data_IF_844827571016
#
_entry.id   IF_844827571016
#
_cell.length_a   1.000
_cell.length_b   1.000
_cell.length_c   1.000
_cell.angle_alpha   90.00
_cell.angle_beta   90.00
_cell.angle_gamma   90.00
#
_symmetry.space_group_name_H-M   'P 1'
#
loop_
_entity.id
_entity.type
_entity.pdbx_description
1 polymer ?
#
# COMPACT_ATOMS: atom_id res chain seq x y z
N UNK A 1 39.05 95.83 -13.49
CA UNK A 1 37.60 96.78 -13.33
C UNK A 1 36.83 96.09 -14.99
N UNK A 2 35.77 95.69 -15.03
CA UNK A 2 34.49 95.05 -15.78
C UNK A 2 34.89 93.61 -15.64
N UNK A 3 34.67 93.58 -14.64
CA UNK A 3 34.21 91.55 -14.33
C UNK A 3 33.00 92.05 -13.26
N UNK A 4 32.30 93.10 -13.24
CA UNK A 4 31.11 92.98 -12.44
C UNK A 4 30.07 93.67 -12.61
N UNK A 5 29.57 94.04 -14.15
CA UNK A 5 28.77 94.80 -14.34
C UNK A 5 27.67 94.05 -15.56
N UNK A 6 27.75 93.26 -15.68
CA UNK A 6 27.37 92.47 -16.48
C UNK A 6 26.32 91.00 -15.69
N UNK A 7 26.11 90.76 -14.60
CA UNK A 7 25.75 89.97 -13.71
C UNK A 7 24.46 90.53 -13.42
N UNK A 8 23.98 91.88 -14.02
CA UNK A 8 22.86 92.11 -13.51
C UNK A 8 21.33 92.25 -14.45
N UNK A 9 22.40 91.77 -15.72
CA UNK A 9 20.87 91.77 -16.78
C UNK A 9 20.57 90.46 -17.09
N UNK A 10 20.47 89.52 -15.74
CA UNK A 10 20.87 88.08 -15.63
C UNK A 10 19.35 87.72 -14.88
N UNK A 11 18.11 88.39 -14.77
CA UNK A 11 17.36 88.68 -13.59
C UNK A 11 15.64 88.48 -13.97
N UNK A 12 15.48 88.88 -15.39
CA UNK A 12 14.42 89.35 -15.92
C UNK A 12 13.93 89.11 -17.08
N UNK A 13 14.60 88.00 -17.75
CA UNK A 13 13.82 86.88 -18.74
C UNK A 13 13.76 85.65 -18.67
N UNK A 14 13.89 84.81 -16.95
CA UNK A 14 13.79 84.19 -16.59
C UNK A 14 12.18 84.40 -16.26
N UNK A 15 10.97 83.36 -16.97
CA UNK A 15 9.53 83.90 -17.23
C UNK A 15 9.14 84.15 -18.75
N UNK A 16 9.84 83.49 -19.59
CA UNK A 16 9.34 82.96 -20.93
C UNK A 16 9.25 81.40 -21.23
N UNK A 17 9.81 80.84 -20.27
CA UNK A 17 9.63 79.07 -20.77
C UNK A 17 8.24 78.71 -21.11
N UNK A 18 7.53 78.10 -22.17
CA UNK A 18 6.99 77.09 -22.56
C UNK A 18 6.39 77.57 -24.11
N UNK A 19 7.03 77.55 -25.17
CA UNK A 19 6.33 76.67 -26.25
C UNK A 19 6.97 76.67 -27.43
N UNK A 20 6.62 75.31 -27.80
CA UNK A 20 7.24 74.33 -28.73
C UNK A 20 8.45 74.51 -29.42
N UNK A 21 9.28 73.71 -29.47
CA UNK A 21 10.47 72.83 -29.94
C UNK A 21 9.73 71.44 -30.18
N UNK A 22 9.21 71.40 -31.59
CA UNK A 22 8.99 69.85 -31.82
C UNK A 22 10.07 69.16 -32.51
N UNK A 23 11.01 68.38 -31.74
CA UNK A 23 11.36 67.29 -32.60
C UNK A 23 9.97 65.95 -32.60
N UNK A 24 9.67 66.11 -34.21
CA UNK A 24 8.99 64.53 -34.12
C UNK A 24 9.84 63.56 -33.61
N UNK A 25 9.31 62.60 -32.91
CA UNK A 25 9.64 61.67 -32.20
C UNK A 25 8.51 60.71 -33.21
N UNK A 26 8.27 60.35 -34.67
CA UNK A 26 7.74 59.98 -35.49
C UNK A 26 8.44 57.80 -34.41
N UNK A 27 7.02 57.94 -33.74
CA UNK A 27 6.99 56.39 -33.09
C UNK A 27 7.90 55.62 -34.02
N UNK A 28 8.64 55.14 -34.06
CA UNK A 28 9.78 54.24 -34.56
C UNK A 28 8.81 52.65 -34.68
N UNK A 29 8.04 52.12 -35.64
CA UNK A 29 7.57 51.32 -35.95
C UNK A 29 8.79 50.12 -35.24
N UNK A 30 8.95 49.88 -33.99
CA UNK A 30 9.69 48.89 -33.06
C UNK A 30 9.65 47.55 -34.51
N UNK A 31 10.65 47.42 -35.09
CA UNK A 31 10.04 46.34 -36.09
C UNK A 31 10.46 44.75 -35.32
N UNK A 32 10.11 43.88 -35.50
CA UNK A 32 9.94 42.26 -34.87
C UNK A 32 11.29 41.71 -35.35
N UNK A 33 12.06 41.76 -34.13
CA UNK A 33 13.51 41.27 -34.22
C UNK A 33 12.95 39.99 -34.45
N UNK A 34 14.30 39.66 -35.37
CA UNK A 34 14.49 38.04 -36.21
C UNK A 34 14.19 37.10 -35.99
N UNK A 35 15.03 37.05 -34.49
CA UNK A 35 14.51 35.52 -33.91
C UNK A 35 12.54 35.34 -33.66
N UNK A 36 12.23 36.27 -34.01
CA UNK A 36 10.62 36.25 -34.05
C UNK A 36 9.93 36.03 -35.37
N UNK A 37 10.77 36.26 -36.48
CA UNK A 37 10.06 36.11 -37.94
C UNK A 37 11.07 34.09 -37.79
N UNK A 38 11.91 34.31 -37.63
CA UNK A 38 12.54 32.74 -37.98
C UNK A 38 13.15 32.20 -36.31
N UNK A 39 12.95 31.17 -36.30
CA UNK A 39 13.92 30.48 -34.87
C UNK A 39 15.37 30.20 -35.39
N UNK A 40 16.22 30.74 -33.96
CA UNK A 40 17.46 30.63 -34.03
C UNK A 40 17.86 28.88 -34.38
N UNK A 41 18.98 28.85 -35.25
CA UNK A 41 19.33 27.28 -35.31
C UNK A 41 20.85 27.74 -34.23
N UNK A 42 21.78 27.12 -33.18
CA UNK A 42 22.71 27.53 -32.48
C UNK A 42 23.23 25.73 -32.38
N UNK A 43 24.46 25.36 -32.70
CA UNK A 43 25.07 24.23 -32.24
C UNK A 43 25.58 24.51 -30.83
N UNK A 44 25.52 25.85 -29.83
CA UNK A 44 26.14 25.21 -28.83
C UNK A 44 25.02 25.85 -27.54
N UNK A 45 23.95 26.13 -27.94
CA UNK A 45 22.69 26.53 -26.99
C UNK A 45 21.74 25.69 -27.79
N UNK A 46 20.56 24.96 -26.71
CA UNK A 46 19.39 24.89 -26.71
C UNK A 46 18.78 26.18 -26.67
N UNK A 47 17.26 26.10 -27.32
CA UNK A 47 16.78 27.53 -27.89
C UNK A 47 14.99 27.53 -27.22
N UNK A 48 14.36 27.74 -26.44
CA UNK A 48 12.64 28.09 -26.09
C UNK A 48 12.23 29.34 -26.72
N UNK A 49 11.34 29.23 -27.61
CA UNK A 49 10.46 30.20 -27.82
C UNK A 49 9.19 30.24 -27.48
N UNK A 50 8.42 31.00 -26.92
CA UNK A 50 6.79 31.29 -26.92
C UNK A 50 6.03 31.95 -27.34
N UNK A 51 5.22 32.27 -27.76
CA UNK A 51 4.21 33.22 -28.45
C UNK A 51 2.90 33.15 -27.42
N UNK A 52 2.64 33.68 -26.51
CA UNK A 52 0.96 34.12 -26.02
C UNK A 52 0.06 35.56 -26.07
N UNK A 53 -1.33 35.05 -26.61
CA UNK A 53 -2.07 36.27 -26.94
C UNK A 53 -2.21 37.09 -25.41
N UNK A 54 -2.20 38.65 -24.93
CA UNK A 54 -2.39 39.36 -24.40
C UNK A 54 -3.83 39.03 -24.07
N UNK A 55 -4.28 38.61 -22.60
CA UNK A 55 -5.38 38.84 -22.25
C UNK A 55 -5.34 39.77 -21.28
N UNK A 56 -6.78 40.47 -20.78
CA UNK A 56 -6.64 41.51 -19.60
C UNK A 56 -5.84 41.74 -18.53
N UNK A 57 -5.39 40.61 -18.52
CA UNK A 57 -4.64 40.60 -16.90
C UNK A 57 -3.29 40.68 -17.22
N UNK A 58 -2.12 41.78 -17.15
CA UNK A 58 -0.70 41.79 -17.14
C UNK A 58 -0.19 40.61 -16.71
N UNK A 59 -0.19 40.78 -15.57
CA UNK A 59 0.78 39.27 -14.96
C UNK A 59 0.55 37.98 -15.52
N UNK A 60 -0.08 37.74 -15.60
CA UNK A 60 -0.73 36.39 -16.25
C UNK A 60 -0.12 35.83 -17.32
N UNK A 61 -0.22 36.81 -18.33
CA UNK A 61 0.31 36.42 -19.72
C UNK A 61 1.69 36.11 -19.62
N UNK A 62 2.66 37.44 -18.94
CA UNK A 62 3.94 37.15 -18.92
C UNK A 62 4.27 36.08 -18.42
N UNK A 63 4.11 35.46 -17.48
CA UNK A 63 4.34 34.26 -16.64
C UNK A 63 3.94 33.38 -17.89
N UNK A 64 2.87 32.97 -18.11
CA UNK A 64 2.53 32.16 -19.10
C UNK A 64 3.53 32.28 -20.52
N UNK A 65 4.12 33.16 -20.72
CA UNK A 65 4.72 32.98 -22.25
C UNK A 65 6.45 32.06 -21.45
N UNK A 66 6.66 32.54 -20.30
CA UNK A 66 7.74 32.07 -19.64
C UNK A 66 7.77 30.80 -19.34
N UNK A 67 7.06 30.49 -18.71
CA UNK A 67 6.46 28.83 -18.61
C UNK A 67 6.28 27.94 -19.83
N UNK A 68 5.84 27.98 -21.29
CA UNK A 68 5.70 27.84 -22.24
C UNK A 68 6.89 28.01 -23.20
N UNK A 69 7.57 28.96 -23.03
CA UNK A 69 9.42 28.88 -23.81
C UNK A 69 9.87 28.40 -22.65
N UNK A 70 9.96 27.99 -21.90
CA UNK A 70 10.59 27.06 -20.82
C UNK A 70 10.42 25.45 -21.19
N UNK A 71 8.95 25.15 -21.40
CA UNK A 71 8.74 23.62 -21.90
C UNK A 71 8.89 23.81 -23.15
N UNK A 72 9.11 24.29 -24.31
CA UNK A 72 9.82 25.10 -25.51
C UNK A 72 11.16 24.30 -25.62
N UNK A 73 12.12 25.41 -24.84
CA UNK A 73 13.83 24.61 -24.32
C UNK A 73 13.63 23.29 -23.84
N UNK A 74 13.24 22.53 -23.18
CA UNK A 74 12.81 21.52 -22.59
C UNK A 74 12.33 20.30 -24.21
N UNK A 75 12.01 21.03 -24.67
CA UNK A 75 11.52 19.70 -25.92
C UNK A 75 12.38 19.69 -26.79
N UNK A 76 13.29 20.36 -26.74
CA UNK A 76 14.62 20.13 -27.63
C UNK A 76 15.49 19.48 -26.67
N UNK A 77 15.81 19.30 -25.71
CA UNK A 77 16.85 18.36 -24.77
C UNK A 77 16.27 17.00 -24.87
N UNK A 78 16.79 15.82 -26.05
CA UNK A 78 16.24 15.11 -26.36
C UNK A 78 17.22 14.34 -25.10
N UNK A 79 16.18 13.81 -24.61
CA UNK A 79 16.49 12.38 -23.41
C UNK A 79 16.98 11.05 -24.54
N UNK A 80 17.96 10.44 -23.72
CA UNK A 80 18.13 9.06 -24.76
C UNK A 80 18.70 8.23 -23.56
N UNK A 81 18.42 7.28 -23.97
CA UNK A 81 19.17 5.63 -22.81
C UNK A 81 19.65 5.15 -23.06
N UNK A 82 20.91 4.94 -22.22
CA UNK A 82 22.15 4.15 -22.41
C UNK A 82 21.99 3.45 -23.00
N UNK A 83 22.77 2.28 -23.44
CA UNK A 83 22.54 0.95 -23.54
C UNK A 83 23.17 0.02 -22.40
N UNK A 84 23.98 0.54 -21.61
CA UNK A 84 24.81 0.33 -20.13
C UNK A 84 23.58 0.14 -19.13
N UNK A 85 22.08 1.57 -19.27
CA UNK A 85 20.83 1.55 -18.80
C UNK A 85 20.62 0.00 -17.84
N UNK A 86 19.93 0.34 -16.64
CA UNK A 86 19.30 -0.73 -15.47
C UNK A 86 18.05 -0.97 -16.11
N UNK A 87 17.41 -0.33 -17.37
CA UNK A 87 16.23 -0.58 -17.39
C UNK A 87 16.23 -1.48 -18.59
N UNK A 88 17.28 -1.93 -18.98
CA UNK A 88 17.12 -3.18 -19.93
C UNK A 88 17.19 -4.46 -19.32
N UNK A 89 17.13 -4.63 -18.06
CA UNK A 89 17.38 -5.85 -17.43
C UNK A 89 15.40 -5.89 -16.94
N UNK A 90 14.74 -4.62 -16.86
CA UNK A 90 13.30 -4.52 -16.74
C UNK A 90 12.44 -4.58 -18.45
N UNK A 91 13.38 -5.50 -19.47
CA UNK A 91 12.39 -4.58 -20.95
C UNK A 91 10.77 -5.53 -21.13
N UNK A 92 10.31 -6.32 -20.40
CA UNK A 92 9.62 -6.94 -20.42
C UNK A 92 7.87 -5.39 -19.20
N UNK A 93 8.88 -4.86 -18.91
CA UNK A 93 7.89 -3.87 -18.32
C UNK A 93 7.39 -1.98 -19.10
N UNK A 94 7.28 -2.46 -19.87
CA UNK A 94 7.13 -1.23 -20.80
C UNK A 94 6.24 -0.09 -20.27
N UNK A 95 5.46 -0.16 -19.34
CA UNK A 95 4.80 0.91 -18.66
C UNK A 95 5.20 1.70 -17.95
N UNK A 96 6.59 1.02 -16.87
CA UNK A 96 7.49 1.36 -16.39
C UNK A 96 7.87 2.49 -16.84
N UNK A 97 8.59 1.85 -18.06
CA UNK A 97 9.37 2.73 -18.61
C UNK A 97 8.79 4.33 -19.58
N UNK A 98 8.25 4.10 -19.83
CA UNK A 98 7.18 5.30 -20.47
C UNK A 98 6.57 6.15 -19.06
N UNK A 99 6.65 5.26 -18.00
CA UNK A 99 6.00 6.00 -17.13
C UNK A 99 7.33 6.95 -16.21
N UNK A 100 8.67 6.28 -16.70
CA UNK A 100 9.66 6.76 -15.82
C UNK A 100 10.24 8.57 -17.03
N UNK A 101 9.92 7.94 -18.64
CA UNK A 101 10.91 8.49 -19.31
C UNK A 101 9.46 10.27 -19.53
N UNK A 102 8.00 9.80 -18.93
CA UNK A 102 7.81 10.64 -18.60
C UNK A 102 7.59 12.11 -17.51
N UNK A 103 7.90 10.91 -16.38
CA UNK A 103 8.65 11.55 -14.82
C UNK A 103 9.92 12.61 -15.25
N UNK A 104 10.77 11.98 -15.95
CA UNK A 104 11.99 12.78 -16.80
C UNK A 104 12.24 13.75 -17.35
N UNK A 105 10.67 13.90 -18.14
CA UNK A 105 10.80 15.13 -19.18
C UNK A 105 9.59 16.30 -18.05
N UNK A 106 9.03 15.27 -16.74
CA UNK A 106 8.34 16.61 -15.92
C UNK A 106 9.23 17.30 -15.10
N UNK A 107 9.84 16.31 -14.46
CA UNK A 107 11.52 16.71 -13.76
C UNK A 107 12.03 17.84 -14.74
N UNK A 108 12.43 17.48 -15.52
CA UNK A 108 13.56 18.63 -16.42
C UNK A 108 13.07 19.87 -16.69
N UNK A 109 12.02 20.05 -16.65
CA UNK A 109 10.96 21.38 -16.51
C UNK A 109 11.11 22.33 -15.22
N UNK A 110 10.82 21.41 -13.99
CA UNK A 110 11.35 22.12 -12.86
C UNK A 110 12.49 22.40 -12.36
N UNK A 111 13.21 21.37 -12.40
CA UNK A 111 14.83 21.28 -12.38
C UNK A 111 16.15 22.12 -13.32
N UNK A 112 15.55 22.24 -14.28
CA UNK A 112 16.28 23.04 -15.19
C UNK A 112 17.04 24.30 -14.76
N UNK A 113 18.50 24.23 -14.91
CA UNK A 113 19.55 25.28 -14.42
C UNK A 113 20.24 25.86 -15.77
N UNK A 114 20.42 27.20 -15.08
CA UNK A 114 21.63 27.76 -16.25
C UNK A 114 21.20 28.39 -17.33
N UNK A 115 19.22 28.04 -17.72
CA UNK A 115 18.88 29.11 -18.48
C UNK A 115 18.91 30.27 -18.56
N UNK A 116 18.92 31.34 -19.89
CA UNK A 116 18.80 32.41 -19.27
C UNK A 116 17.77 33.43 -20.79
N UNK A 117 16.81 34.28 -20.18
CA UNK A 117 16.44 34.99 -20.73
C UNK A 117 17.19 36.09 -21.61
N UNK A 118 16.94 35.43 -22.92
CA UNK A 118 18.03 36.24 -23.97
C UNK A 118 16.97 37.72 -24.50
N UNK A 119 16.02 36.93 -25.08
CA UNK A 119 14.95 38.41 -25.25
C UNK A 119 13.60 38.55 -24.91
N UNK A 120 12.25 39.62 -24.97
CA UNK A 120 11.15 39.63 -25.12
C UNK A 120 10.85 40.55 -26.41
N UNK A 121 9.76 39.76 -26.63
CA UNK A 121 8.95 40.84 -27.76
C UNK A 121 7.68 41.39 -27.36
N UNK A 122 7.09 42.26 -27.50
CA UNK A 122 5.88 42.88 -26.83
C UNK A 122 5.30 43.28 -28.33
N UNK A 123 4.30 42.58 -28.70
CA UNK A 123 3.28 42.77 -30.28
C UNK A 123 2.15 43.60 -30.13
N UNK A 124 2.45 44.73 -29.54
CA UNK A 124 1.02 45.56 -29.38
C UNK A 124 0.04 45.36 -30.17
N UNK A 125 0.78 45.32 -31.38
CA UNK A 125 -0.21 45.32 -32.71
C UNK A 125 -1.31 43.97 -32.82
N UNK A 126 -0.92 42.84 -32.53
CA UNK A 126 -1.84 41.92 -32.55
C UNK A 126 -1.97 41.03 -31.20
N UNK A 127 -1.36 41.96 -30.21
CA UNK A 127 -1.69 42.01 -29.19
C UNK A 127 -1.13 40.00 -28.62
N UNK A 128 0.62 40.03 -28.36
CA UNK A 128 1.23 39.43 -28.33
C UNK A 128 2.47 39.26 -28.06
N UNK A 129 2.55 38.76 -26.98
CA UNK A 129 4.00 38.54 -25.91
C UNK A 129 5.14 37.33 -26.10
N UNK A 130 5.85 37.76 -26.33
CA UNK A 130 7.11 36.21 -26.87
C UNK A 130 8.04 36.74 -26.35
N UNK A 131 8.65 35.51 -26.25
CA UNK A 131 9.92 35.13 -24.84
C UNK A 131 10.79 34.46 -25.69
N UNK A 132 12.07 34.26 -25.33
CA UNK A 132 13.22 33.58 -26.21
C UNK A 132 14.22 33.19 -24.58
N UNK A 133 14.65 32.02 -24.22
CA UNK A 133 15.55 31.14 -23.63
C UNK A 133 16.50 30.88 -24.31
N UNK A 134 17.70 30.79 -23.82
CA UNK A 134 18.85 29.89 -24.30
C UNK A 134 19.24 29.11 -22.95
N UNK A 135 19.71 27.91 -23.25
CA UNK A 135 20.94 27.49 -22.45
C UNK A 135 21.48 26.70 -23.02
N UNK A 136 23.33 27.01 -22.38
CA UNK A 136 24.16 26.43 -23.14
C UNK A 136 24.45 24.78 -23.03
N UNK A 137 25.07 23.70 -24.20
CA UNK A 137 25.06 22.90 -24.23
C UNK A 137 25.96 22.33 -23.22
N UNK A 138 26.82 22.64 -23.33
CA UNK A 138 28.21 22.39 -22.35
C UNK A 138 28.00 22.88 -21.35
N UNK A 139 27.09 23.85 -20.75
CA UNK A 139 26.69 23.73 -19.33
C UNK A 139 25.93 22.85 -18.74
N UNK A 140 25.11 22.67 -19.67
CA UNK A 140 23.88 21.78 -19.29
C UNK A 140 24.75 20.10 -19.48
N UNK A 141 25.65 19.56 -20.27
CA UNK A 141 26.18 18.45 -20.13
C UNK A 141 27.27 18.48 -18.47
N UNK A 142 27.80 19.50 -18.52
CA UNK A 142 28.50 19.73 -17.30
C UNK A 142 27.87 19.06 -15.96
N UNK A 143 26.62 20.37 -15.73
CA UNK A 143 25.51 20.35 -14.74
C UNK A 143 24.87 19.13 -14.53
N UNK A 144 24.99 17.92 -15.34
CA UNK A 144 23.93 16.52 -15.59
C UNK A 144 24.75 15.53 -15.11
N UNK A 145 26.30 15.68 -15.74
CA UNK A 145 27.66 14.78 -15.24
C UNK A 145 27.83 15.03 -13.89
N UNK A 146 27.51 16.51 -12.97
CA UNK A 146 27.49 16.38 -11.70
C UNK A 146 26.49 16.22 -10.79
N UNK A 147 25.78 16.00 -11.25
CA UNK A 147 24.46 15.25 -10.66
C UNK A 147 24.49 14.10 -10.87
N UNK A 148 25.05 13.64 -12.18
CA UNK A 148 25.18 11.76 -12.28
C UNK A 148 26.28 11.34 -11.05
N UNK A 149 27.54 11.98 -11.57
CA UNK A 149 28.48 11.55 -10.47
C UNK A 149 28.42 11.25 -8.91
N UNK A 150 27.60 12.35 -8.49
CA UNK A 150 27.34 12.80 -7.37
C UNK A 150 26.24 11.55 -6.69
N UNK A 151 25.49 11.19 -7.26
CA UNK A 151 24.22 10.41 -7.45
C UNK A 151 25.21 8.99 -7.29
N UNK A 152 25.90 8.57 -8.64
CA UNK A 152 26.39 7.46 -8.34
C UNK A 152 27.60 7.18 -7.01
N UNK A 153 28.13 8.11 -6.61
CA UNK A 153 29.11 8.65 -5.38
C UNK A 153 28.11 7.84 -4.14
N UNK A 154 27.15 8.27 -3.97
CA UNK A 154 26.17 8.10 -2.86
C UNK A 154 25.81 7.31 -2.94
N UNK A 155 25.14 6.12 -4.00
CA UNK A 155 24.73 4.85 -4.38
C UNK A 155 26.10 3.90 -4.04
N UNK A 156 27.15 4.14 -4.58
CA UNK A 156 28.39 3.57 -4.37
C UNK A 156 28.50 3.49 -2.93
N UNK A 157 28.09 4.18 -2.13
CA UNK A 157 28.37 4.39 -0.04
C UNK A 157 27.21 3.66 0.45
N UNK A 158 26.28 3.06 -0.02
CA UNK A 158 25.61 2.89 -0.09
C UNK A 158 25.36 1.32 -0.12
N UNK A 159 25.57 0.87 -1.31
CA UNK A 159 25.78 -0.75 -2.18
C UNK A 159 27.19 -0.98 -0.79
N UNK A 160 27.71 -0.36 -1.07
CA UNK A 160 29.01 -0.73 -0.62
C UNK A 160 29.01 -1.57 1.38
N UNK A 161 27.97 -0.42 2.06
CA UNK A 161 27.30 -0.82 3.45
C UNK A 161 26.39 -1.61 3.00
N UNK A 162 25.89 -1.78 2.31
CA UNK A 162 24.55 -3.02 2.16
C UNK A 162 25.38 -4.37 1.26
N UNK A 163 26.90 -4.37 1.16
CA UNK A 163 27.62 -5.86 0.94
C UNK A 163 28.18 -5.90 2.19
N UNK A 164 28.70 -5.07 2.99
CA UNK A 164 29.03 -5.15 4.46
C UNK A 164 27.99 -6.09 5.15
N UNK A 165 26.94 -5.81 5.35
CA UNK A 165 25.45 -6.17 6.20
C UNK A 165 25.49 -7.77 5.60
N UNK A 166 25.60 -7.95 4.30
CA UNK A 166 25.76 -9.21 3.64
C UNK A 166 26.44 -10.15 3.75
N UNK A 167 28.03 -9.52 4.23
CA UNK A 167 28.65 -10.49 4.83
C UNK A 167 28.55 -10.43 6.23
N UNK A 168 27.61 -10.00 7.07
CA UNK A 168 27.87 -10.17 8.35
C UNK A 168 26.55 -11.23 8.91
N UNK A 169 25.45 -11.26 7.10
CA UNK A 169 24.31 -12.35 7.49
C UNK A 169 22.88 -11.47 7.85
N UNK A 170 23.17 -9.63 8.21
CA UNK A 170 22.44 -9.07 8.77
C UNK A 170 21.46 -8.61 7.24
N UNK A 171 20.93 -9.68 7.00
CA UNK A 171 20.26 -9.42 4.96
C UNK A 171 19.30 -8.85 5.26
N UNK A 172 18.50 -7.95 6.00
CA UNK A 172 17.71 -7.25 6.89
C UNK A 172 18.11 -5.85 6.52
N UNK A 173 19.46 -5.68 6.95
CA UNK A 173 19.70 -4.12 6.37
C UNK A 173 20.84 -4.24 5.71
N UNK A 174 20.88 -5.26 4.48
CA UNK A 174 21.51 -5.14 3.22
C UNK A 174 20.78 -4.75 2.71
N UNK A 175 19.40 -5.69 2.29
CA UNK A 175 18.28 -5.16 1.94
C UNK A 175 18.04 -3.72 1.67
N UNK A 176 17.72 -3.03 2.87
CA UNK A 176 17.53 -1.53 3.33
C UNK A 176 18.75 -0.92 2.60
N UNK A 177 19.74 -0.87 2.81
CA UNK A 177 20.36 -0.13 1.97
C UNK A 177 21.00 -0.53 0.45
N UNK A 178 20.16 -1.42 0.44
CA UNK A 178 20.30 -1.66 -1.29
C UNK A 178 18.90 -0.62 -1.89
N UNK A 179 18.12 -0.77 -1.50
CA UNK A 179 16.67 0.44 -1.48
C UNK A 179 17.36 1.64 -1.05
N UNK A 180 18.16 2.27 -0.45
CA UNK A 180 18.90 3.21 -0.27
C UNK A 180 19.65 3.85 -1.47
N UNK A 181 20.51 3.00 -1.97
CA UNK A 181 21.19 2.60 -3.04
C UNK A 181 20.41 3.21 -4.45
N UNK A 182 19.21 2.64 -4.44
CA UNK A 182 18.43 2.76 -6.08
C UNK A 182 17.72 4.07 -5.31
N UNK A 183 16.95 4.62 -4.47
CA UNK A 183 16.96 5.88 -4.02
C UNK A 183 17.79 7.01 -4.71
N UNK A 184 19.21 7.13 -4.35
CA UNK A 184 19.67 7.65 -4.86
C UNK A 184 20.62 7.75 -6.26
N UNK A 185 19.75 6.74 -7.10
CA UNK A 185 20.23 6.77 -8.65
C UNK A 185 18.41 6.96 -9.57
N UNK A 186 17.48 6.77 -8.66
CA UNK A 186 16.44 6.60 -9.46
C UNK A 186 15.51 7.76 -10.01
N UNK A 187 16.50 8.88 -10.55
CA UNK A 187 16.37 10.19 -11.02
C UNK A 187 17.30 9.45 -12.73
N UNK A 188 18.08 8.53 -12.60
CA UNK A 188 19.26 8.45 -13.37
C UNK A 188 19.56 7.32 -13.91
N UNK A 189 18.14 6.56 -14.05
CA UNK A 189 18.54 4.98 -14.40
C UNK A 189 18.44 4.95 -16.07
N UNK A 190 18.43 6.04 -16.85
CA UNK A 190 18.42 5.99 -18.36
C UNK A 190 19.94 6.45 -18.27
N UNK A 191 20.83 6.68 -17.46
CA UNK A 191 22.13 6.86 -17.78
C UNK A 191 23.25 5.41 -17.25
N UNK A 192 24.29 5.46 -17.81
CA UNK A 192 25.12 4.67 -17.55
C UNK A 192 25.69 4.77 -16.17
N UNK A 193 25.00 3.68 -15.06
CA UNK A 193 25.59 3.58 -13.96
C UNK A 193 26.72 3.23 -13.65
N UNK A 194 28.11 2.89 -14.18
CA UNK A 194 28.88 2.54 -13.86
C UNK A 194 29.65 3.04 -13.28
N UNK A 195 30.61 2.28 -12.34
CA UNK A 195 31.41 2.87 -11.25
C UNK A 195 33.18 2.03 -11.30
N UNK A 196 33.79 2.57 -10.27
CA UNK A 196 35.20 1.97 -10.33
C UNK A 196 34.96 1.39 -8.75
N UNK A 197 35.29 0.42 -8.56
CA UNK A 197 35.62 -0.15 -7.07
C UNK A 197 37.02 -1.02 -7.07
N UNK A 198 37.17 -1.69 -5.51
CA UNK A 198 38.66 -2.23 -5.72
C UNK A 198 38.22 -3.51 -6.19
N UNK A 199 37.17 -4.22 -6.67
CA UNK A 199 37.00 -5.37 -7.31
C UNK A 199 36.68 -4.80 -8.67
N UNK A 200 36.29 -3.79 -9.20
CA UNK A 200 36.52 -4.00 -10.29
C UNK A 200 35.78 -2.40 -11.22
N UNK A 201 34.95 -2.80 -12.52
CA UNK A 201 34.13 -1.60 -12.92
C UNK A 201 32.73 -2.18 -12.61
N UNK A 202 31.87 -2.12 -11.88
CA UNK A 202 30.61 -2.77 -11.34
C UNK A 202 29.14 -1.54 -12.01
N UNK A 203 28.28 -2.21 -12.45
CA UNK A 203 27.31 -1.44 -13.32
C UNK A 203 26.07 -1.07 -11.57
N UNK A 204 26.27 -0.27 -10.89
CA UNK A 204 25.13 0.21 -9.76
C UNK A 204 23.63 -0.55 -10.03
N UNK A 205 23.25 -0.24 -11.16
CA UNK A 205 21.42 -0.76 -10.92
C UNK A 205 21.69 -2.02 -10.76
N UNK A 206 22.91 -2.72 -12.34
CA UNK A 206 22.82 -4.16 -12.05
C UNK A 206 23.18 -4.65 -10.77
N UNK A 207 23.84 -4.45 -10.42
CA UNK A 207 24.22 -4.87 -8.76
C UNK A 207 23.86 -4.95 -7.90
N UNK A 208 22.96 -4.06 -7.58
CA UNK A 208 21.96 -3.43 -6.60
C UNK A 208 20.65 -4.55 -7.23
N UNK A 209 20.71 -5.02 -8.19
CA UNK A 209 19.52 -6.01 -8.77
C UNK A 209 19.98 -7.37 -8.48
N UNK A 210 20.95 -7.90 -8.69
CA UNK A 210 21.58 -9.19 -8.42
C UNK A 210 21.73 -9.29 -7.17
N UNK A 211 22.34 -8.12 -6.67
CA UNK A 211 22.29 -8.11 -4.61
C UNK A 211 20.95 -8.98 -4.61
N UNK A 212 19.80 -7.63 -4.38
CA UNK A 212 18.85 -8.36 -4.28
C UNK A 212 18.45 -9.79 -4.41
N UNK A 213 18.23 -10.25 -5.59
CA UNK A 213 17.54 -11.27 -6.07
C UNK A 213 18.53 -12.40 -5.36
N UNK A 214 19.89 -12.30 -5.29
CA UNK A 214 21.08 -13.25 -4.70
C UNK A 214 20.45 -13.36 -2.76
N UNK A 215 20.14 -12.17 -2.46
CA UNK A 215 19.46 -12.58 -0.76
C UNK A 215 18.21 -13.34 -0.82
N UNK A 216 17.53 -12.96 -2.16
CA UNK A 216 15.98 -13.72 -1.70
C UNK A 216 16.09 -15.19 -2.14
N UNK A 217 17.30 -15.70 -3.16
CA UNK A 217 17.38 -17.15 -3.93
C UNK A 217 17.98 -18.16 -2.51
N UNK A 218 19.00 -17.33 -1.86
CA UNK A 218 20.04 -18.21 -1.25
C UNK A 218 18.74 -18.27 0.13
N UNK A 219 18.06 -17.49 0.51
CA UNK A 219 17.36 -17.40 1.80
C UNK A 219 15.90 -18.58 1.70
N UNK A 220 16.21 -19.62 2.69
CA UNK A 220 15.61 -20.74 2.73
C UNK A 220 14.62 -20.35 4.28
N UNK A 221 13.26 -20.09 4.42
CA UNK A 221 12.70 -20.44 5.30
C UNK A 221 11.75 -21.75 5.77
N UNK A 222 12.38 -22.89 6.48
CA UNK A 222 11.78 -23.94 6.71
C UNK A 222 11.04 -24.19 7.88
N UNK A 223 9.75 -24.28 8.24
CA UNK A 223 8.89 -24.34 8.84
C UNK A 223 9.09 -25.48 9.94
N UNK A 224 8.88 -25.98 11.00
CA UNK A 224 8.88 -27.20 11.77
C UNK A 224 8.24 -28.27 11.39
N UNK A 225 6.93 -27.32 11.43
CA UNK A 225 5.25 -27.99 11.09
C UNK A 225 4.86 -27.75 10.03
N UNK A 226 5.12 -28.52 9.06
CA UNK A 226 4.71 -28.05 7.90
C UNK A 226 2.82 -28.37 7.57
N UNK A 227 2.49 -28.95 8.31
CA UNK A 227 1.40 -29.85 8.56
C UNK A 227 0.58 -29.64 10.09
N UNK A 228 -0.06 -28.79 10.25
CA UNK A 228 -0.74 -28.66 11.63
C UNK A 228 -2.46 -29.56 12.21
N UNK A 229 -2.73 -30.11 12.81
CA UNK A 229 -4.07 -30.25 12.97
C UNK A 229 -4.94 -29.83 14.10
N UNK A 230 -5.70 -29.49 13.88
CA UNK A 230 -6.00 -28.28 15.44
C UNK A 230 -7.88 -28.65 14.45
N UNK A 231 -8.26 -28.15 16.07
CA UNK A 231 -10.12 -27.89 16.01
C UNK A 231 -10.09 -26.53 16.06
N UNK A 232 -11.47 -25.97 15.27
CA UNK A 232 -11.66 -24.76 15.35
C UNK A 232 -12.32 -24.35 16.96
N UNK A 233 -11.78 -22.75 16.97
CA UNK A 233 -11.79 -22.02 18.39
C UNK A 233 -10.83 -22.68 19.32
N UNK A 234 -10.16 -23.37 18.60
CA UNK A 234 -8.95 -23.93 19.40
C UNK A 234 -7.46 -23.24 19.20
N UNK A 235 -6.59 -22.75 20.37
CA UNK A 235 -5.67 -22.26 20.54
C UNK A 235 -4.52 -23.34 20.18
N UNK A 236 -3.18 -23.25 19.67
CA UNK A 236 -2.13 -24.65 19.04
C UNK A 236 -1.45 -23.71 20.15
N UNK A 237 -1.20 -25.32 20.94
CA UNK A 237 -0.24 -24.57 22.48
C UNK A 237 1.14 -24.22 22.12
N UNK A 238 1.49 -25.18 20.83
CA UNK A 238 2.95 -25.08 20.38
C UNK A 238 3.00 -24.54 19.89
N UNK A 239 4.33 -22.77 19.44
CA UNK A 239 4.32 -22.05 18.78
C UNK A 239 4.61 -22.88 17.17
N UNK A 240 4.60 -21.86 15.92
CA UNK A 240 5.30 -22.32 14.84
C UNK A 240 6.23 -21.62 15.34
N UNK A 241 7.17 -22.53 14.75
CA UNK A 241 8.43 -22.08 14.42
C UNK A 241 8.98 -22.46 13.27
N UNK A 242 9.63 -21.40 13.00
CA UNK A 242 10.25 -20.94 11.54
C UNK A 242 12.28 -20.50 11.84
N UNK A 243 12.60 -22.25 10.64
CA UNK A 243 13.93 -21.58 11.03
C UNK A 243 14.73 -20.76 9.38
N UNK A 244 15.11 -19.76 9.28
CA UNK A 244 15.84 -19.02 8.36
C UNK A 244 17.57 -19.25 8.02
N UNK A 245 17.53 -20.21 6.76
CA UNK A 245 19.55 -20.23 6.85
C UNK A 245 19.58 -19.30 5.46
N UNK A 246 20.70 -19.54 4.94
CA UNK A 246 21.55 -18.87 3.86
C UNK A 246 22.36 -20.21 3.42
N UNK A 247 21.93 -20.45 2.23
CA UNK A 247 22.42 -21.52 1.53
C UNK A 247 23.61 -20.64 0.98
N UNK A 248 24.84 -21.07 1.56
CA UNK A 248 26.32 -21.01 0.84
C UNK A 248 26.52 -21.96 0.34
N UNK A 249 28.04 -21.99 -0.80
CA UNK A 249 28.53 -23.46 -0.91
C UNK A 249 28.98 -24.55 -0.31
N UNK A 250 29.26 -24.43 1.21
CA UNK A 250 29.96 -25.31 1.60
C UNK A 250 28.77 -25.51 3.06
N UNK A 251 28.47 -24.73 3.61
CA UNK A 251 27.53 -25.32 5.04
C UNK A 251 26.72 -23.87 4.92
N UNK A 252 25.49 -24.32 4.85
CA UNK A 252 23.80 -23.10 5.57
C UNK A 252 24.39 -22.41 6.35
N UNK A 253 24.20 -20.93 6.63
CA UNK A 253 24.47 -20.67 7.87
C UNK A 253 23.16 -19.92 8.19
N UNK A 254 23.21 -19.79 9.64
CA UNK A 254 22.14 -19.10 10.15
C UNK A 254 22.04 -17.82 9.78
N UNK A 255 20.73 -17.03 9.85
CA UNK A 255 19.99 -15.61 9.31
C UNK A 255 19.75 -15.31 10.70
N UNK A 256 20.33 -14.22 11.65
CA UNK A 256 19.82 -13.62 12.51
C UNK A 256 18.83 -12.37 12.20
N UNK A 257 18.28 -11.88 13.52
CA UNK A 257 17.46 -10.73 13.09
C UNK A 257 16.57 -10.58 11.68
N UNK A 258 15.95 -11.43 11.01
CA UNK A 258 15.23 -11.53 9.72
C UNK A 258 13.71 -11.73 10.32
N UNK A 259 13.26 -10.11 9.97
CA UNK A 259 11.95 -9.90 10.25
C UNK A 259 10.91 -10.68 9.37
N UNK A 260 9.72 -11.55 9.59
CA UNK A 260 9.15 -12.19 9.18
C UNK A 260 7.76 -11.71 8.80
N UNK A 261 6.94 -12.19 8.05
CA UNK A 261 5.84 -11.70 7.65
C UNK A 261 4.83 -13.05 8.25
N UNK A 262 3.66 -13.41 8.87
CA UNK A 262 2.94 -14.65 8.77
C UNK A 262 1.64 -13.87 8.23
N UNK A 263 0.83 -14.31 7.10
CA UNK A 263 -0.27 -14.62 6.55
C UNK A 263 -1.35 -15.46 6.47
N UNK A 264 -2.31 -15.52 6.47
CA UNK A 264 -3.27 -16.52 5.79
C UNK A 264 -3.30 -16.40 4.44
N UNK A 265 -3.11 -16.97 3.71
CA UNK A 265 -3.71 -17.11 2.17
C UNK A 265 -4.77 -17.72 1.89
N UNK A 266 -5.17 -18.84 2.57
CA UNK A 266 -6.55 -19.14 2.73
C UNK A 266 -6.91 -19.83 3.99
N UNK A 267 -8.26 -18.98 4.21
CA UNK A 267 -8.78 -19.12 5.55
C UNK A 267 -8.71 -17.54 6.47
N UNK A 268 -8.96 -18.05 7.68
CA UNK A 268 -9.02 -16.99 9.05
C UNK A 268 -8.69 -17.72 9.97
N UNK A 269 -7.59 -16.44 11.10
CA UNK A 269 -7.54 -16.71 12.33
C UNK A 269 -6.62 -15.39 13.03
N UNK A 270 -6.53 -15.57 14.23
CA UNK A 270 -5.81 -14.60 14.60
C UNK A 270 -4.30 -15.38 15.22
N UNK A 271 -3.02 -14.81 14.56
CA UNK A 271 -1.71 -15.13 15.25
C UNK A 271 -1.10 -14.01 15.25
N UNK A 272 0.55 -13.98 15.32
CA UNK A 272 1.75 -12.92 15.45
C UNK A 272 1.63 -13.47 14.10
N UNK A 273 1.54 -11.76 13.60
CA UNK A 273 2.09 -11.77 12.04
C UNK A 273 3.20 -11.54 12.02
N UNK A 274 3.73 -10.35 12.42
CA UNK A 274 5.44 -10.26 12.51
C UNK A 274 5.85 -10.55 13.56
N UNK A 275 7.16 -11.50 12.97
CA UNK A 275 7.97 -11.72 14.32
C UNK A 275 9.41 -11.88 13.37
N UNK A 276 10.39 -11.94 14.04
CA UNK A 276 11.89 -12.04 13.59
C UNK A 276 12.66 -12.76 14.29
N UNK A 277 14.01 -13.51 13.41
CA UNK A 277 14.27 -14.73 13.93
C UNK A 277 15.65 -14.16 14.72
N UNK A 278 15.58 -14.96 16.42
CA UNK A 278 16.40 -14.84 16.81
C UNK A 278 18.25 -15.17 16.57
N UNK A 279 19.12 -15.07 17.49
CA UNK A 279 20.43 -15.20 17.69
C UNK A 279 20.95 -17.08 16.91
N UNK A 280 19.79 -17.92 16.67
CA UNK A 280 19.82 -19.32 16.30
C UNK A 280 18.73 -19.71 14.79
N UNK A 281 18.72 -17.91 14.17
CA UNK A 281 18.20 -18.37 13.23
C UNK A 281 16.50 -19.06 13.18
N UNK A 282 15.83 -18.96 14.42
CA UNK A 282 14.79 -19.24 14.43
C UNK A 282 13.69 -17.98 14.91
N UNK A 283 12.16 -18.23 14.22
CA UNK A 283 11.33 -16.90 14.37
C UNK A 283 10.15 -17.86 14.83
N UNK A 284 9.33 -17.28 16.03
CA UNK A 284 8.16 -17.90 16.59
C UNK A 284 7.21 -16.78 16.72
N UNK A 285 5.98 -17.98 15.99
CA UNK A 285 4.52 -17.05 15.96
C UNK A 285 3.47 -18.58 16.28
N UNK A 286 3.00 -17.12 17.33
CA UNK A 286 1.43 -17.50 18.09
C UNK A 286 0.66 -18.19 17.40
N UNK A 287 0.08 -18.94 16.89
CA UNK A 287 -1.57 -19.21 16.49
C UNK A 287 -2.78 -19.06 17.84
N UNK A 288 -3.15 -18.25 18.48
CA UNK A 288 -3.75 -18.09 19.09
C UNK A 288 -5.34 -18.59 18.66
N UNK A 289 -6.02 -18.63 17.36
CA UNK A 289 -7.21 -19.43 16.94
C UNK A 289 -7.52 -19.36 15.51
N UNK A 290 -8.16 -20.24 15.18
CA UNK A 290 -8.44 -20.19 13.85
C UNK A 290 -10.36 -20.06 14.07
N UNK A 291 -10.35 -19.24 13.11
CA UNK A 291 -11.82 -18.94 12.78
C UNK A 291 -12.65 -18.86 11.87
N UNK A 292 -11.79 -19.11 10.71
CA UNK A 292 -12.53 -19.90 9.71
C UNK A 292 -12.77 -21.05 9.61
N UNK A 293 -13.90 -21.72 9.14
CA UNK A 293 -14.63 -22.82 8.87
C UNK A 293 -13.98 -23.68 7.67
N UNK A 294 -12.99 -23.02 7.36
CA UNK A 294 -12.11 -24.47 6.42
C UNK A 294 -11.51 -25.27 6.32
N UNK A 295 -11.95 -26.35 5.94
CA UNK A 295 -11.14 -27.92 6.05
C UNK A 295 -9.56 -27.47 6.30
N UNK A 296 -9.49 -26.71 5.17
CA UNK A 296 -7.96 -26.74 4.82
C UNK A 296 -7.58 -25.07 4.31
N UNK A 297 -6.67 -24.83 5.48
CA UNK A 297 -6.64 -23.36 5.04
C UNK A 297 -4.77 -23.39 5.00
N UNK A 298 -4.25 -22.26 4.40
CA UNK A 298 -3.07 -22.20 4.59
C UNK A 298 -2.65 -21.00 4.91
N UNK A 299 -1.45 -20.56 6.08
CA UNK A 299 -0.35 -19.52 6.54
C UNK A 299 1.13 -19.64 5.36
N UNK A 300 1.27 -18.29 4.66
CA UNK A 300 1.99 -18.33 4.33
C UNK A 300 3.00 -17.33 5.46
N UNK A 301 4.39 -17.73 5.44
CA UNK A 301 5.71 -17.28 5.76
C UNK A 301 6.45 -16.70 4.94
N UNK A 302 6.79 -14.94 4.95
CA UNK A 302 7.45 -14.70 3.82
C UNK A 302 8.38 -13.86 4.87
N UNK A 303 9.23 -12.40 4.25
CA UNK A 303 10.44 -11.96 4.48
C UNK A 303 8.94 -10.71 4.51
N UNK A 304 9.43 -10.40 5.72
CA UNK A 304 8.63 -9.16 5.86
C UNK A 304 8.96 -7.51 5.05
N UNK A 305 8.79 -7.04 4.44
CA UNK A 305 9.54 -6.23 2.84
C UNK A 305 8.56 -4.63 3.47
N UNK A 306 7.89 -5.19 3.98
CA UNK A 306 6.96 -3.72 4.46
C UNK A 306 7.55 -2.34 4.82
N UNK A 307 8.32 -2.03 5.17
CA UNK A 307 9.48 -1.01 5.16
C UNK A 307 10.30 -0.58 3.58
N UNK A 308 10.43 -1.65 2.94
CA UNK A 308 10.76 -1.07 1.94
C UNK A 308 9.84 -1.04 0.37
N UNK A 309 8.78 -1.68 0.56
CA UNK A 309 7.40 -2.10 -0.44
C UNK A 309 6.61 -1.41 0.86
N UNK A 310 6.39 -0.12 0.39
CA UNK A 310 5.09 0.77 0.95
C UNK A 310 4.71 1.69 0.10
N UNK A 311 3.26 1.12 -0.26
CA UNK A 311 2.18 2.38 -1.14
C UNK A 311 1.94 3.78 -0.94
N UNK A 312 2.47 4.36 0.29
CA UNK A 312 3.26 5.47 0.35
C UNK A 312 3.89 6.04 -0.23
N UNK A 313 4.86 5.57 -0.59
CA UNK A 313 6.45 6.13 -0.74
C UNK A 313 6.44 6.43 -2.29
N UNK A 314 6.96 7.35 -2.62
CA UNK A 314 7.19 7.94 -3.60
C UNK A 314 8.06 7.00 -4.86
N UNK A 315 8.48 5.96 -4.22
CA UNK A 315 9.59 4.71 -4.81
C UNK A 315 8.94 3.81 -4.48
N UNK A 316 8.08 3.99 -4.84
CA UNK A 316 7.45 2.20 -4.47
C UNK A 316 7.06 1.12 -5.60
N UNK A 317 6.79 2.00 -7.05
CA UNK A 317 6.79 1.20 -7.77
C UNK A 317 8.55 0.82 -8.51
N UNK A 318 9.74 1.80 -8.40
CA UNK A 318 10.63 1.57 -8.12
C UNK A 318 10.70 0.21 -7.67
N UNK A 319 10.89 0.82 -5.93
CA UNK A 319 11.12 -0.57 -5.46
C UNK A 319 10.82 -1.89 -6.20
N UNK A 320 9.33 -1.63 -6.01
CA UNK A 320 8.22 -3.28 -6.47
C UNK A 320 9.44 -3.61 -7.89
N UNK A 321 10.02 -2.78 -8.50
CA UNK A 321 10.91 -4.03 -9.47
C UNK A 321 12.00 -4.54 -9.52
N UNK A 322 12.78 -3.98 -8.13
CA UNK A 322 13.87 -4.49 -7.92
C UNK A 322 13.78 -5.60 -6.37
N UNK A 323 12.84 -4.92 -6.17
CA UNK A 323 12.02 -6.32 -4.88
C UNK A 323 11.33 -7.05 -5.23
N UNK A 324 11.01 -8.02 -6.29
CA UNK A 324 9.92 -8.61 -6.56
C UNK A 324 9.65 -9.78 -5.72
N UNK A 325 8.08 -9.55 -5.01
CA UNK A 325 7.52 -10.68 -4.27
C UNK A 325 7.31 -11.72 -4.65
N UNK A 326 7.30 -12.13 -5.76
CA UNK A 326 7.39 -13.50 -6.16
C UNK A 326 8.62 -14.22 -6.02
N UNK A 327 9.49 -13.69 -6.18
CA UNK A 327 11.29 -13.92 -5.84
C UNK A 327 11.48 -13.69 -4.32
N UNK A 328 10.67 -13.39 -3.72
CA UNK A 328 11.44 -12.88 -1.91
C UNK A 328 11.01 -14.63 -1.50
N UNK A 329 11.76 -15.48 -0.57
CA UNK A 329 11.81 -15.95 0.71
C UNK A 329 10.07 -16.50 0.68
N UNK A 330 9.69 -17.69 0.83
CA UNK A 330 8.61 -17.76 0.92
C UNK A 330 8.40 -19.56 1.84
N UNK A 331 7.83 -19.50 2.42
CA UNK A 331 7.31 -20.97 3.02
C UNK A 331 5.75 -21.06 3.68
N UNK A 332 5.38 -22.40 3.38
CA UNK A 332 3.21 -22.67 3.38
C UNK A 332 3.67 -23.54 4.78
N UNK A 333 2.38 -23.33 5.19
CA UNK A 333 1.83 -24.11 6.39
C UNK A 333 0.62 -24.45 6.43
N UNK A 334 0.29 -25.86 5.89
CA UNK A 334 -1.15 -26.35 5.71
C UNK A 334 -1.91 -26.55 7.28
N UNK A 335 -2.92 -25.95 7.62
CA UNK A 335 -3.67 -26.20 8.80
C UNK A 335 -5.14 -26.77 8.24
N UNK A 336 -5.40 -28.48 8.79
CA UNK A 336 -6.15 -29.28 8.89
C UNK A 336 -7.00 -29.15 9.75
N UNK A 337 -8.14 -28.42 9.68
CA UNK A 337 -9.53 -27.95 10.78
C UNK A 337 -10.55 -28.93 10.83
N UNK A 338 -10.39 -29.55 11.86
CA UNK A 338 -11.70 -30.55 11.78
C UNK A 338 -12.44 -29.41 13.09
N UNK A 339 -13.86 -29.72 13.12
CA UNK A 339 -14.96 -29.58 14.11
C UNK A 339 -15.07 -30.34 15.77
N UNK A 340 -14.95 -29.34 16.27
CA UNK A 340 -14.60 -29.89 17.64
C UNK A 340 -16.04 -30.97 17.94
N UNK A 341 -15.55 -32.31 19.04
CA UNK A 341 -17.05 -33.21 18.53
C UNK A 341 -17.62 -33.09 19.78
N UNK A 342 -18.74 -32.90 20.02
CA UNK A 342 -19.45 -32.27 21.03
C UNK A 342 -20.50 -33.39 21.40
N UNK A 343 -21.30 -33.16 22.57
CA UNK A 343 -22.11 -34.38 22.97
C UNK A 343 -23.37 -33.53 23.11
N UNK A 344 -24.56 -33.73 22.70
CA UNK A 344 -25.76 -32.45 22.78
C UNK A 344 -27.22 -32.70 23.66
N UNK A 345 -27.16 -32.35 24.67
CA UNK A 345 -28.59 -32.91 25.46
C UNK A 345 -29.59 -31.55 24.96
N UNK A 346 -30.53 -32.19 24.91
CA UNK A 346 -31.93 -31.37 23.98
C UNK A 346 -33.09 -31.67 25.19
N UNK A 347 -33.41 -30.17 25.90
CA UNK A 347 -34.68 -30.79 26.47
C UNK A 347 -35.69 -29.65 25.89
N UNK A 348 -36.98 -29.93 25.27
CA UNK A 348 -38.28 -29.04 25.32
C UNK A 348 -39.06 -29.33 26.32
N UNK A 349 -39.94 -27.76 26.31
CA UNK A 349 -41.32 -28.20 26.95
C UNK A 349 -42.06 -27.24 26.23
N UNK A 350 -43.03 -27.37 26.09
CA UNK A 350 -44.05 -27.13 25.72
C UNK A 350 -45.42 -27.14 25.87
N UNK A 351 -45.73 -25.63 26.86
CA UNK A 351 -47.17 -25.60 27.60
C UNK A 351 -46.75 -26.29 29.12
N UNK A 352 -45.63 -26.49 29.47
CA UNK A 352 -45.43 -27.47 30.66
C UNK A 352 -45.20 -28.73 30.39
N UNK A 353 -45.25 -29.36 29.07
CA UNK A 353 -45.17 -30.69 29.04
C UNK A 353 -44.25 -31.15 28.07
N UNK A 354 -43.48 -32.30 28.60
CA UNK A 354 -42.00 -32.50 27.44
C UNK A 354 -42.58 -33.10 26.14
N UNK A 355 -41.69 -32.51 25.03
CA UNK A 355 -41.99 -32.15 23.98
C UNK A 355 -40.80 -33.51 23.14
N UNK A 356 -41.51 -34.27 21.94
CA UNK A 356 -40.23 -34.89 21.59
C UNK A 356 -40.83 -35.01 19.99
N UNK A 357 -40.84 -33.54 19.56
CA UNK A 357 -41.29 -32.57 18.33
C UNK A 357 -39.63 -32.90 17.75
N UNK A 358 -38.71 -33.03 18.09
CA UNK A 358 -37.75 -32.90 17.44
C UNK A 358 -37.00 -31.64 16.03
N UNK A 359 -38.00 -30.99 16.21
CA UNK A 359 -37.95 -29.76 14.86
C UNK A 359 -36.91 -29.07 15.25
N UNK A 360 -37.17 -28.37 16.69
CA UNK A 360 -36.01 -27.36 17.37
C UNK A 360 -34.83 -27.88 17.25
N UNK A 361 -34.71 -28.85 17.97
CA UNK A 361 -33.51 -29.31 17.89
C UNK A 361 -32.48 -30.18 16.88
N UNK A 362 -33.36 -30.26 15.69
CA UNK A 362 -32.67 -31.00 14.53
C UNK A 362 -32.25 -29.53 13.63
N UNK A 363 -32.91 -27.98 13.93
CA UNK A 363 -32.85 -26.97 13.10
C UNK A 363 -31.62 -27.22 14.06
N UNK A 364 -31.51 -26.85 15.21
CA UNK A 364 -30.64 -26.31 16.08
C UNK A 364 -28.82 -27.41 15.88
N UNK A 365 -29.22 -28.45 15.99
CA UNK A 365 -28.14 -29.30 15.61
C UNK A 365 -27.60 -29.21 13.89
N UNK A 366 -28.64 -28.97 13.31
CA UNK A 366 -27.88 -28.74 12.22
C UNK A 366 -27.43 -27.31 11.62
N UNK A 367 -27.61 -26.16 12.67
CA UNK A 367 -26.94 -24.71 12.50
C UNK A 367 -25.57 -25.20 13.49
N UNK A 368 -25.82 -25.44 14.36
CA UNK A 368 -24.40 -25.71 14.71
C UNK A 368 -23.41 -26.74 14.43
N UNK A 369 -23.77 -27.66 14.27
CA UNK A 369 -23.06 -28.66 13.32
C UNK A 369 -22.38 -27.51 12.14
N UNK A 370 -23.15 -26.93 11.22
CA UNK A 370 -21.98 -26.18 10.27
C UNK A 370 -21.35 -25.38 10.84
N UNK A 371 -21.60 -24.75 11.82
CA UNK A 371 -20.61 -23.57 12.12
C UNK A 371 -19.52 -24.29 13.27
N UNK A 372 -19.69 -25.25 14.30
CA UNK A 372 -18.59 -25.18 15.21
C UNK A 372 -18.67 -26.61 15.61
N UNK A 373 -19.55 -27.91 15.85
CA UNK A 373 -19.31 -29.11 16.49
C UNK A 373 -19.36 -30.16 15.16
N UNK A 374 -18.92 -31.57 16.14
CA UNK A 374 -19.22 -32.60 14.66
C UNK A 374 -20.08 -33.30 16.11
N UNK A 375 -21.16 -33.64 16.06
CA UNK A 375 -21.93 -33.99 17.45
C UNK A 375 -21.61 -35.82 17.09
N UNK A 376 -21.58 -36.23 18.15
CA UNK A 376 -21.35 -37.46 18.69
C UNK A 376 -22.53 -38.08 19.59
N UNK A 377 -22.96 -39.42 19.12
CA UNK A 377 -23.68 -39.97 20.12
C UNK A 377 -23.21 -40.55 21.41
N UNK A 378 -22.05 -41.21 21.52
CA UNK A 378 -21.10 -41.37 22.46
C UNK A 378 -20.73 -40.16 23.46
N UNK A 379 -20.99 -40.03 24.71
CA UNK A 379 -20.82 -38.85 25.39
C UNK A 379 -18.86 -39.02 26.19
N UNK A 380 -18.10 -40.27 25.70
CA UNK A 380 -17.25 -40.12 25.79
C UNK A 380 -16.27 -39.97 24.49
N UNK A 381 -16.50 -39.41 24.10
CA UNK A 381 -16.11 -39.21 22.77
C UNK A 381 -16.27 -38.02 22.60
N UNK A 382 -16.85 -37.16 23.24
CA UNK A 382 -17.22 -35.29 23.19
C UNK A 382 -16.18 -34.75 24.08
N UNK A 383 -15.42 -33.96 23.48
CA UNK A 383 -14.97 -33.05 24.30
C UNK A 383 -15.50 -31.71 24.47
N UNK A 384 -16.97 -31.63 24.37
CA UNK A 384 -17.78 -30.75 25.01
C UNK A 384 -18.94 -30.81 25.11
N UNK A 385 -19.62 -30.96 26.05
CA UNK A 385 -20.81 -31.33 26.22
C UNK A 385 -21.83 -30.01 26.32
N UNK A 386 -23.18 -30.17 25.52
CA UNK A 386 -24.06 -28.82 24.92
C UNK A 386 -25.18 -29.40 25.45
N UNK A 387 -25.84 -28.40 26.47
CA UNK A 387 -27.37 -28.48 27.27
C UNK A 387 -27.49 -27.40 26.77
N UNK A 388 -28.88 -28.26 25.62
CA UNK A 388 -30.08 -26.60 25.61
C UNK A 388 -31.02 -27.32 26.19
N UNK A 389 -31.96 -25.98 26.68
CA UNK A 389 -33.12 -26.49 27.48
C UNK A 389 -33.89 -25.32 26.75
N UNK A 390 -35.18 -25.67 26.42
CA UNK A 390 -36.15 -25.24 25.79
C UNK A 390 -37.66 -24.91 26.37
N UNK A 391 -38.28 -23.77 26.93
CA UNK A 391 -39.34 -23.58 27.50
C UNK A 391 -40.23 -22.79 26.82
N UNK A 392 -41.59 -23.47 25.94
CA UNK A 392 -42.39 -22.10 25.08
C UNK A 392 -44.03 -22.37 26.27
N UNK A 393 -44.33 -20.96 26.54
CA UNK A 393 -45.37 -20.68 27.49
C UNK A 393 -46.51 -20.12 26.61
N UNK A 394 -48.06 -20.36 26.74
CA UNK A 394 -48.69 -19.61 26.49
C UNK A 394 -48.79 -18.07 26.77
N UNK A 395 -49.16 -17.50 25.62
CA UNK A 395 -49.13 -15.88 25.66
C UNK A 395 -51.07 -15.81 25.74
N UNK A 396 -51.16 -14.27 25.35
CA UNK A 396 -52.37 -13.74 25.20
C UNK A 396 -53.07 -14.62 23.76
N UNK A 397 -54.15 -14.50 23.51
CA UNK A 397 -55.07 -14.54 22.17
C UNK A 397 -55.42 -12.73 21.65
N UNK A 398 -55.18 -12.27 20.65
CA UNK A 398 -55.36 -11.44 20.21
C UNK A 398 -56.26 -11.50 18.96
N UNK A 399 -57.70 -10.70 19.91
CA UNK A 399 -59.21 -10.80 18.68
C UNK A 399 -59.32 -9.38 18.04
N UNK A 400 -59.74 -9.52 17.25
CA UNK A 400 -59.99 -8.21 16.60
C UNK A 400 -61.03 -8.68 15.55
N UNK A 401 -62.26 -7.51 15.04
CA UNK A 401 -63.20 -7.93 14.45
C UNK A 401 -63.45 -8.83 13.51
N UNK A 402 -61.91 -9.42 13.07
CA UNK A 402 -62.30 -10.49 11.90
C UNK A 402 -60.59 -10.97 11.94
N UNK A 403 -60.30 -11.32 13.19
CA UNK A 403 -58.79 -11.60 13.46
C UNK A 403 -58.60 -12.65 15.08
N UNK A 404 -58.22 -13.83 14.90
CA UNK A 404 -58.02 -14.65 16.13
C UNK A 404 -56.18 -14.56 16.09
N UNK A 405 -55.71 -14.37 16.75
CA UNK A 405 -53.72 -14.50 16.81
C UNK A 405 -53.86 -15.02 18.37
N UNK A 406 -52.93 -16.31 17.92
CA UNK A 406 -52.21 -16.98 19.19
C UNK A 406 -50.87 -16.74 19.20
N UNK A 407 -50.31 -15.91 20.37
CA UNK A 407 -49.02 -15.57 20.62
C UNK A 407 -48.48 -16.82 21.93
N UNK A 408 -47.55 -17.09 21.44
CA UNK A 408 -46.66 -17.71 22.54
C UNK A 408 -45.40 -17.37 22.32
N UNK A 409 -44.39 -17.17 23.89
CA UNK A 409 -43.23 -16.88 23.80
C UNK A 409 -42.33 -17.96 24.81
N UNK A 410 -41.10 -18.22 23.75
CA UNK A 410 -39.95 -19.29 23.57
C UNK A 410 -38.60 -18.81 24.47
N UNK A 411 -38.61 -19.24 25.99
CA UNK A 411 -37.41 -19.45 26.29
C UNK A 411 -36.14 -20.20 25.52
N UNK A 412 -34.93 -20.04 25.24
CA UNK A 412 -33.38 -20.99 24.99
C UNK A 412 -33.35 -21.14 25.86
N UNK A 413 -32.35 -21.29 26.51
CA UNK A 413 -30.80 -21.61 27.41
C UNK A 413 -30.00 -22.16 26.92
N UNK A 414 -28.07 -21.94 26.83
CA UNK A 414 -27.58 -22.63 26.11
C UNK A 414 -26.16 -22.72 27.71
N UNK A 415 -26.02 -24.16 27.90
CA UNK A 415 -24.70 -24.11 28.49
C UNK A 415 -23.74 -25.74 27.93
N UNK A 416 -22.22 -24.82 27.69
CA UNK A 416 -21.41 -25.73 27.00
C UNK A 416 -20.69 -25.94 28.19
N UNK A 417 -20.42 -27.40 28.57
CA UNK A 417 -19.00 -27.98 29.65
C UNK A 417 -17.92 -28.37 28.89
N UNK A 418 -16.78 -28.03 29.46
CA UNK A 418 -15.72 -29.15 28.80
C UNK A 418 -15.96 -30.73 29.78
N UNK A 419 -15.57 -31.59 29.05
CA UNK A 419 -16.37 -33.14 28.92
C UNK A 419 -15.49 -33.83 30.26
N UNK A 420 -14.01 -33.42 30.51
CA UNK A 420 -13.23 -33.63 31.23
C UNK A 420 -13.16 -33.08 32.18
N UNK A 421 -13.32 -31.69 32.25
CA UNK A 421 -13.06 -30.96 33.83
C UNK A 421 -14.14 -30.67 34.37
N UNK A 422 -14.92 -30.87 33.45
CA UNK A 422 -16.82 -30.22 34.20
C UNK A 422 -16.87 -28.79 34.06
N UNK A 423 -15.80 -28.11 33.53
CA UNK A 423 -16.04 -26.68 33.92
C UNK A 423 -17.03 -26.28 32.82
N UNK A 424 -17.70 -25.36 33.34
CA UNK A 424 -18.99 -24.60 32.51
C UNK A 424 -18.05 -23.55 31.53
N UNK A 425 -17.99 -23.46 30.08
CA UNK A 425 -16.89 -22.55 29.38
C UNK A 425 -18.15 -21.25 28.76
N UNK A 426 -19.49 -21.94 28.49
CA UNK A 426 -20.25 -20.98 28.06
C UNK A 426 -21.42 -21.28 28.51
N UNK A 427 -22.39 -20.03 28.50
CA UNK A 427 -23.63 -19.72 29.31
C UNK A 427 -24.47 -18.55 29.01
N UNK A 428 -25.37 -18.75 28.55
CA UNK A 428 -26.43 -17.74 27.68
C UNK A 428 -27.75 -18.09 27.74
N UNK A 429 -28.91 -17.65 26.71
CA UNK A 429 -30.07 -17.47 27.05
C UNK A 429 -30.91 -16.61 26.35
N UNK A 430 -31.76 -16.74 25.49
CA UNK A 430 -32.60 -15.80 24.46
C UNK A 430 -33.98 -16.27 24.97
N UNK A 431 -34.65 -14.87 25.64
CA UNK A 431 -36.00 -15.05 26.41
C UNK A 431 -37.06 -14.38 25.21
N UNK A 432 -38.26 -14.94 26.00
CA UNK A 432 -39.11 -14.68 25.51
C UNK A 432 -39.69 -14.01 24.22
N UNK A 433 -38.99 -14.75 23.23
CA UNK A 433 -38.98 -15.27 21.68
C UNK A 433 -40.52 -15.14 20.99
N UNK A 434 -40.81 -14.52 20.69
CA UNK A 434 -42.32 -14.00 20.67
C UNK A 434 -43.12 -15.01 18.74
N UNK A 435 -43.92 -15.98 19.12
CA UNK A 435 -44.29 -16.52 17.94
C UNK A 435 -45.67 -16.28 18.06
N UNK A 436 -46.20 -15.45 16.28
CA UNK A 436 -47.82 -15.29 16.48
C UNK A 436 -48.17 -15.72 15.02
N UNK A 437 -49.15 -16.59 15.29
CA UNK A 437 -50.22 -17.24 14.10
C UNK A 437 -51.60 -17.04 14.35
N UNK A 438 -52.50 -16.81 12.95
CA UNK A 438 -53.66 -16.58 13.61
C UNK A 438 -54.51 -17.91 13.45
N UNK A 439 -53.89 -19.23 13.10
CA UNK A 439 -54.26 -20.57 13.17
C UNK A 439 -54.55 -21.20 14.76
N UNK A 440 -53.41 -21.49 14.98
CA UNK A 440 -53.28 -22.31 16.64
C UNK A 440 -52.17 -21.65 17.10
N UNK A 441 -51.96 -22.00 18.50
CA UNK A 441 -50.91 -22.26 19.08
C UNK A 441 -49.54 -23.49 18.69
N UNK A 442 -49.89 -24.11 17.95
CA UNK A 442 -48.77 -25.03 17.20
C UNK A 442 -48.46 -24.37 16.47
N UNK A 443 -49.21 -23.25 15.35
CA UNK A 443 -48.35 -23.05 14.14
C UNK A 443 -47.54 -21.70 15.08
N UNK A 444 -47.93 -20.81 16.11
CA UNK A 444 -47.34 -20.06 16.87
C UNK A 444 -45.99 -20.31 17.41
N UNK A 445 -45.74 -21.77 18.14
CA UNK A 445 -44.62 -22.35 18.81
C UNK A 445 -44.29 -22.39 17.28
N UNK A 446 -44.59 -23.36 16.05
CA UNK A 446 -43.45 -23.65 14.64
C UNK A 446 -42.75 -21.57 13.66
N UNK A 447 -43.28 -20.42 14.33
CA UNK A 447 -42.94 -19.21 14.29
C UNK A 447 -42.09 -18.97 15.16
N UNK A 448 -42.19 -18.72 16.68
CA UNK A 448 -40.99 -19.19 17.77
C UNK A 448 -40.30 -19.83 17.15
N UNK A 449 -39.99 -20.90 17.06
CA UNK A 449 -38.19 -21.57 17.04
C UNK A 449 -38.26 -21.40 15.44
N UNK A 450 -38.80 -20.38 14.25
CA UNK A 450 -38.41 -19.54 13.09
C UNK A 450 -37.61 -18.60 13.61
N UNK A 451 -37.77 -17.74 14.88
CA UNK A 451 -37.65 -16.60 15.20
C UNK A 451 -36.42 -16.62 16.10
N UNK A 452 -36.43 -17.82 16.92
CA UNK A 452 -35.51 -17.88 17.92
C UNK A 452 -34.32 -18.40 17.43
N UNK A 453 -34.32 -19.23 16.12
CA UNK A 453 -33.27 -19.80 14.73
C UNK A 453 -33.09 -18.15 14.69
N UNK A 454 -33.41 -16.88 14.33
CA UNK A 454 -32.86 -15.96 13.80
C UNK A 454 -32.03 -15.12 14.95
N UNK A 455 -32.48 -15.18 15.92
CA UNK A 455 -31.76 -14.50 17.36
C UNK A 455 -30.72 -15.03 17.77
N UNK A 456 -30.79 -16.86 17.60
CA UNK A 456 -29.38 -17.36 17.79
C UNK A 456 -28.25 -17.01 17.48
N UNK A 457 -28.74 -17.16 15.82
CA UNK A 457 -27.53 -16.66 14.54
C UNK A 457 -27.15 -15.19 14.86
N UNK A 458 -27.70 -14.31 15.11
CA UNK A 458 -27.40 -12.88 15.51
C UNK A 458 -26.70 -12.31 17.05
N UNK A 459 -26.95 -13.81 18.04
CA UNK A 459 -26.73 -13.26 19.16
C UNK A 459 -25.59 -14.38 19.86
N UNK A 460 -26.16 -15.98 20.26
CA UNK A 460 -25.24 -16.60 20.33
C UNK A 460 -24.21 -17.38 19.77
N UNK A 461 -24.47 -17.88 18.56
CA UNK A 461 -23.74 -17.86 16.94
C UNK A 461 -22.42 -16.73 17.13
N UNK A 462 -22.40 -15.61 17.25
CA UNK A 462 -21.53 -14.40 17.87
C UNK A 462 -20.56 -14.93 18.74
N UNK A 463 -21.05 -15.00 20.20
CA UNK A 463 -20.38 -15.19 21.11
C UNK A 463 -19.81 -16.28 21.60
N UNK A 464 -20.16 -17.36 20.71
CA UNK A 464 -19.88 -19.14 20.59
C UNK A 464 -18.40 -18.85 19.94
N UNK A 465 -18.19 -17.90 18.47
CA UNK A 465 -17.27 -17.60 17.90
C UNK A 465 -16.02 -16.48 18.81
N UNK A 466 -16.30 -16.44 19.85
CA UNK A 466 -15.60 -15.72 20.82
C UNK A 466 -14.66 -16.40 22.00
N UNK A 467 -15.10 -17.53 22.12
CA UNK A 467 -14.76 -18.57 23.10
C UNK A 467 -13.67 -19.29 22.66
N UNK A 468 -12.77 -19.55 23.24
CA UNK A 468 -11.19 -20.47 23.48
C UNK A 468 -11.69 -21.49 24.06
N UNK A 469 -12.55 -22.81 23.32
CA UNK A 469 -13.07 -23.92 23.59
C UNK A 469 -11.14 -25.07 23.43
#
# INVERSE_FOLDING_TARGET
>A
MIKHLRTLLQFCFIIAFLVSCSPNTTAAKRRAPEWVKERPISSDYYVGIAVVRKDANETSYMQLAKNQALQDLCSEISISISSNSVLHQFENNTSFKEEFEADIRTSLVQDLEGYEMVASWDNKKEGEYWVYYQLSKNQYALLKRVKLNKAKKLAQSYFEEGKQYELQLDLFQALNYYAKSLDAIKNHLDEDLSVMTLDGTINLGTDIYNSIQNIFSRTQLDVAKKAIQLEISTSQKEPILVKATWLADQEDQIIPQLPLELKFTKGEGILNENVATDQFGYASSQLSKVTSRQKLQEITVSLDLSSILNENNENYELNKLFFTEESAPKSKIILNVERLKAFMNFSEKIFGVDSKREILTNSLKKELSENFFSFTEDKNEAKVILDINTNVIKGEIKEGRNYKVYIVYLDCFFSLTDAKTGMEIFNDAIYEVKGMKPISYDYAVKEAYDQALYEINNTIVPKLNQLDL
#
